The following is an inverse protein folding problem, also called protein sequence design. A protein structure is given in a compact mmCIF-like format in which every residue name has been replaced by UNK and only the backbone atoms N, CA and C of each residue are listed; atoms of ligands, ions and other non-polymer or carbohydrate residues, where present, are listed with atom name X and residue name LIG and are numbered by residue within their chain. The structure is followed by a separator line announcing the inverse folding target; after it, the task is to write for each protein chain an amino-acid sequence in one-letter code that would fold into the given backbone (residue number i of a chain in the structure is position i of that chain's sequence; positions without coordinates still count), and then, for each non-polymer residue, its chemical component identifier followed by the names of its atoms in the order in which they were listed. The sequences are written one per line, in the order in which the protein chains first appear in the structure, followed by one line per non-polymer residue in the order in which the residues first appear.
data_IF_291504275190
#
_entry.id   IF_291504275190
#
_cell.length_a   1.000
_cell.length_b   1.000
_cell.length_c   1.000
_cell.angle_alpha   90.00
_cell.angle_beta   90.00
_cell.angle_gamma   90.00
#
_symmetry.space_group_name_H-M   'P 1'
#
loop_
_entity.id
_entity.type
_entity.pdbx_description
1 polymer ?
#
# COMPACT_ATOMS: atom_id res chain seq x y z
N UNK A 1 -13.91 4.39 6.83
CA UNK A 1 -14.79 3.80 5.69
C UNK A 1 -14.54 3.56 4.39
N UNK A 2 -13.91 2.33 4.12
CA UNK A 2 -13.63 1.98 2.69
C UNK A 2 -14.57 2.09 2.15
N UNK A 3 -14.89 3.54 0.95
CA UNK A 3 -15.97 3.24 0.02
C UNK A 3 -16.10 2.36 -0.90
N UNK A 4 -16.87 2.63 -1.81
CA UNK A 4 -17.40 1.65 -3.11
C UNK A 4 -16.13 1.09 -3.77
N UNK A 5 -15.33 2.13 -4.07
CA UNK A 5 -14.31 2.17 -4.74
C UNK A 5 -13.32 1.72 -4.43
N UNK A 6 -12.63 0.53 -4.83
CA UNK A 6 -11.34 -0.53 -4.54
C UNK A 6 -10.22 0.14 -4.06
N UNK A 7 -10.39 0.14 -2.58
CA UNK A 7 -8.93 1.00 -1.70
C UNK A 7 -8.07 0.35 -2.05
N UNK A 8 -8.26 -0.99 -2.26
CA UNK A 8 -7.31 -2.59 -2.40
C UNK A 8 -7.03 -2.27 -4.19
N UNK A 9 -7.50 -2.00 -5.06
CA UNK A 9 -7.34 -1.26 -6.50
C UNK A 9 -6.64 -0.07 -6.28
N UNK A 10 -6.79 0.55 -5.81
CA UNK A 10 -6.46 2.06 -5.73
C UNK A 10 -4.99 2.12 -5.29
N UNK A 11 -4.51 1.67 -4.26
CA UNK A 11 -3.38 1.37 -3.78
C UNK A 11 -2.65 0.29 -4.56
N UNK A 12 -2.83 -0.68 -5.45
CA UNK A 12 -2.42 -1.67 -6.14
C UNK A 12 -1.98 -0.75 -7.38
N UNK A 13 -3.25 0.46 -7.92
CA UNK A 13 -2.45 1.38 -8.87
C UNK A 13 -1.43 2.05 -8.74
N UNK A 14 -1.04 1.91 -7.14
CA UNK A 14 0.49 2.78 -6.81
C UNK A 14 1.22 2.34 -6.68
N UNK A 15 1.32 0.87 -6.56
CA UNK A 15 2.38 -0.26 -6.46
C UNK A 15 2.43 -0.65 -4.98
N UNK A 16 1.73 -0.62 -4.57
CA UNK A 16 1.07 -0.72 -3.22
C UNK A 16 0.38 -2.09 -2.92
N UNK A 17 0.72 -2.87 -3.07
CA UNK A 17 -0.21 -4.18 -2.47
C UNK A 17 -0.70 -4.54 -0.83
N UNK A 18 -1.62 -4.46 -0.45
CA UNK A 18 -2.36 -5.14 0.59
C UNK A 18 -3.85 -5.86 0.02
N UNK A 19 -4.32 -6.17 1.32
CA UNK A 19 -5.89 -6.97 1.29
C UNK A 19 -6.76 -6.46 1.65
N UNK A 20 -7.76 -6.20 1.34
CA UNK A 20 -9.15 -5.76 2.64
C UNK A 20 -9.17 -7.04 3.50
N UNK A 21 -9.79 -6.56 4.40
CA UNK A 21 -10.04 -7.71 5.71
C UNK A 21 -11.41 -7.15 6.83
N UNK A 22 -12.09 -8.01 7.16
CA UNK A 22 -12.92 -7.69 8.20
C UNK A 22 -12.37 -6.92 9.93
N UNK A 23 -13.24 -6.39 10.45
CA UNK A 23 -12.79 -5.87 11.10
C UNK A 23 -13.68 -6.08 12.67
N UNK A 24 -13.13 -6.54 13.67
CA UNK A 24 -14.32 -6.56 14.93
C UNK A 24 -15.51 -5.51 14.57
N UNK A 25 -16.78 -6.28 14.68
CA UNK A 25 -18.10 -5.70 14.40
C UNK A 25 -18.26 -4.34 13.05
N UNK A 26 -17.40 -5.20 12.10
CA UNK A 26 -17.69 -4.47 11.30
C UNK A 26 -19.12 -4.33 10.23
N UNK A 27 -19.07 -2.62 10.06
CA UNK A 27 -20.35 -2.25 9.92
C UNK A 27 -20.90 -3.10 7.84
N UNK A 28 -19.64 -3.79 7.25
CA UNK A 28 -19.81 -3.60 5.86
C UNK A 28 -19.66 -5.06 6.37
N UNK A 29 -20.58 -5.54 4.83
CA UNK A 29 -20.73 -6.64 4.23
C UNK A 29 -19.00 -7.52 4.25
N UNK A 30 -19.50 -8.55 4.30
CA UNK A 30 -18.47 -9.70 4.17
C UNK A 30 -17.63 -9.66 2.62
N UNK A 31 -18.22 -9.01 1.93
CA UNK A 31 -17.53 -9.50 0.33
C UNK A 31 -16.90 -7.62 0.38
N UNK A 32 -17.07 -6.57 1.32
CA UNK A 32 -16.63 -5.08 1.06
C UNK A 32 -15.41 -5.22 2.43
N UNK A 33 -16.01 -5.36 3.35
CA UNK A 33 -14.81 -5.44 4.87
C UNK A 33 -14.67 -3.61 4.56
N UNK A 34 -14.38 -3.36 6.06
CA UNK A 34 -13.78 -1.91 6.42
C UNK A 34 -12.23 -2.20 6.77
N UNK A 35 -12.12 -2.79 6.85
CA UNK A 35 -10.29 -2.54 7.34
C UNK A 35 -9.17 -3.72 6.06
N UNK A 36 -8.12 -2.99 6.61
CA UNK A 36 -7.07 -3.49 5.80
C UNK A 36 -6.04 -4.45 6.22
N UNK A 37 -5.30 -5.14 6.14
CA UNK A 37 -4.31 -6.05 6.75
C UNK A 37 -3.16 -5.48 6.35
N UNK A 38 -1.95 -5.05 6.94
CA UNK A 38 -0.86 -4.72 6.45
C UNK A 38 -0.01 -5.93 7.12
N UNK A 39 1.01 -6.24 6.89
CA UNK A 39 1.99 -6.65 6.97
C UNK A 39 3.59 -6.58 6.37
N UNK A 40 4.73 -6.10 7.69
CA UNK A 40 6.30 -5.63 7.21
C UNK A 40 7.37 -7.27 6.95
N UNK A 41 7.00 -8.38 6.34
CA UNK A 41 7.78 -9.47 6.48
C UNK A 41 8.30 -9.11 4.92
N UNK A 42 7.58 -8.79 3.95
CA UNK A 42 7.90 -8.65 3.04
C UNK A 42 8.98 -7.26 1.98
N UNK A 43 8.83 -6.42 3.06
CA UNK A 43 9.55 -4.96 3.20
C UNK A 43 10.67 -5.00 4.03
N UNK A 44 10.41 -6.11 5.13
CA UNK A 44 11.95 -6.30 5.70
C UNK A 44 12.75 -6.82 5.28
N UNK A 45 12.43 -8.42 4.74
CA UNK A 45 12.77 -9.00 3.95
C UNK A 45 13.38 -8.31 2.79
N UNK A 46 12.93 -7.28 1.77
CA UNK A 46 13.71 -6.20 1.03
C UNK A 46 14.67 -5.69 1.65
N UNK A 47 14.73 -5.28 2.74
CA UNK A 47 15.50 -4.41 3.46
C UNK A 47 15.39 -2.74 4.40
N UNK A 48 14.09 -2.64 3.74
CA UNK A 48 13.58 -1.81 4.65
C UNK A 48 13.82 -1.58 6.05
N UNK A 49 13.33 -0.91 6.81
CA UNK A 49 14.15 -0.39 8.09
C UNK A 49 12.45 0.60 8.49
N UNK A 50 12.79 0.98 9.59
CA UNK A 50 11.43 2.09 10.36
C UNK A 50 11.41 3.02 9.47
N UNK A 51 12.31 3.61 9.22
CA UNK A 51 12.35 5.04 7.94
C UNK A 51 11.27 4.55 6.96
N UNK A 52 11.57 3.87 6.06
CA UNK A 52 10.93 3.14 4.91
C UNK A 52 9.87 2.71 5.19
N UNK A 53 9.81 2.16 6.21
CA UNK A 53 8.02 1.98 6.84
C UNK A 53 7.32 2.93 7.01
N UNK A 54 7.53 4.30 7.33
CA UNK A 54 7.24 5.33 7.64
C UNK A 54 6.59 6.08 6.71
N UNK A 55 7.71 6.08 5.78
CA UNK A 55 7.62 6.83 4.24
C UNK A 55 6.02 5.48 3.65
N UNK A 56 6.19 4.54 3.33
CA UNK A 56 4.98 3.52 3.29
C UNK A 56 3.55 3.73 3.76
N UNK A 57 3.72 3.81 4.93
CA UNK A 57 2.31 4.35 5.71
C UNK A 57 2.18 5.68 5.53
N UNK A 58 2.72 6.87 5.27
CA UNK A 58 2.67 7.79 4.61
C UNK A 58 1.69 7.95 3.46
N UNK A 59 2.54 7.31 2.52
CA UNK A 59 1.49 7.01 1.13
C UNK A 59 0.36 6.55 1.11
N UNK A 60 0.17 5.37 2.30
CA UNK A 60 -1.20 4.59 2.31
C UNK A 60 -2.19 5.74 2.70
N UNK A 61 -1.98 6.44 3.81
CA UNK A 61 -2.34 7.66 4.17
C UNK A 61 -3.24 8.92 3.12
N UNK A 62 -1.87 9.17 2.85
CA UNK A 62 -1.87 10.01 1.03
C UNK A 62 -3.16 9.50 0.33
N UNK A 63 -3.07 8.35 -0.23
CA UNK A 63 -4.10 7.84 -0.94
C UNK A 63 -5.77 7.87 -0.47
N UNK A 64 -5.34 7.08 0.68
CA UNK A 64 -6.76 7.19 1.11
C UNK A 64 -7.55 8.40 1.99
N UNK A 65 -6.64 9.47 1.86
CA UNK A 65 -7.25 11.03 2.39
C UNK A 65 -7.95 11.19 0.94
N UNK A 66 -7.65 10.96 -0.33
CA UNK A 66 -8.03 11.25 -1.54
C UNK A 66 -7.56 9.94 -2.87
N UNK A 67 -8.96 9.41 -2.96
CA UNK A 67 -8.84 8.06 -3.52
C UNK A 67 -9.00 8.19 -4.96
N UNK A 68 -9.66 9.20 -5.44
CA UNK A 68 -9.63 9.49 -6.78
C UNK A 68 -8.41 10.39 -7.36
N UNK A 69 -7.31 11.02 -6.68
CA UNK A 69 -6.19 12.02 -6.97
C UNK A 69 -5.50 11.18 -7.98
N UNK A 70 -5.60 11.18 -9.04
CA UNK A 70 -4.61 10.46 -10.13
C UNK A 70 -3.48 10.93 -10.02
N UNK A 71 -3.07 12.05 -10.17
CA UNK A 71 -2.33 12.88 -9.88
C UNK A 71 -0.77 12.68 -9.08
N UNK A 72 -1.77 11.99 -7.33
CA UNK A 72 -1.22 11.39 -6.14
C UNK A 72 -0.60 10.18 -6.64
N UNK A 73 -1.57 9.03 -7.16
CA UNK A 73 -2.00 8.28 -7.35
C UNK A 73 0.04 8.02 -8.27
N UNK A 74 0.13 8.55 -9.47
CA UNK A 74 0.64 8.67 -10.03
C UNK A 74 2.01 9.01 -9.42
N UNK A 75 2.04 10.24 -8.47
CA UNK A 75 3.74 9.95 -8.09
C UNK A 75 3.89 9.00 -7.21
N UNK A 76 2.88 8.77 -5.69
CA UNK A 76 3.30 7.54 -5.33
C UNK A 76 4.04 7.06 -5.86
N UNK A 77 3.20 6.38 -6.90
CA UNK A 77 3.51 5.17 -7.77
C UNK A 77 5.36 5.09 -8.04
N UNK A 78 5.48 6.36 -8.46
CA UNK A 78 7.09 6.48 -8.92
C UNK A 78 7.60 6.55 -7.77
N UNK A 79 7.50 7.05 -6.65
CA UNK A 79 8.03 7.13 -5.45
C UNK A 79 8.28 5.94 -4.83
N UNK A 80 7.69 4.78 -5.26
CA UNK A 80 7.10 3.22 -4.73
C UNK A 80 8.52 2.65 -5.34
N UNK A 81 8.56 2.67 -6.68
CA UNK A 81 9.68 2.36 -7.95
C UNK A 81 10.74 2.65 -7.34
N UNK A 82 10.90 4.12 -6.88
CA UNK A 82 12.50 4.42 -6.72
C UNK A 82 13.61 4.42 -5.17
N UNK A 83 12.23 3.89 -4.43
CA UNK A 83 12.36 3.15 -3.25
C UNK A 83 12.78 1.48 -3.34
N UNK A 84 12.04 1.08 -4.09
CA UNK A 84 12.38 -0.11 -4.27
C UNK A 84 13.47 -0.28 -5.22
N UNK A 85 13.77 0.71 -5.97
CA UNK A 85 15.06 0.28 -6.61
C UNK A 85 15.95 0.66 -5.69
N UNK A 86 16.14 1.15 -4.75
CA UNK A 86 17.38 1.26 -3.80
C UNK A 86 17.34 -0.05 -2.91
N UNK A 87 16.73 -0.96 -2.49
CA UNK A 87 16.70 -2.17 -1.98
C UNK A 87 16.10 -3.69 -3.18
N UNK A 88 16.68 -3.81 -3.97
CA UNK A 88 16.62 -4.62 -5.08
C UNK A 88 16.83 -6.11 -4.13
N UNK A 89 15.43 -6.53 -4.75
CA UNK A 89 15.31 -8.38 -4.09
C UNK A 89 16.25 -9.14 -4.70
N UNK A 90 17.15 -8.83 -5.80
CA UNK A 90 17.84 -10.23 -6.94
C UNK A 90 18.71 -8.97 -6.96
N UNK A 91 19.88 -9.17 -6.47
CA UNK A 91 21.09 -8.87 -7.09
C UNK A 91 21.26 -9.49 -8.56
N UNK A 92 21.05 -9.01 -9.68
CA UNK A 92 21.30 -9.60 -11.00
C UNK A 92 22.56 -10.30 -10.32
N UNK A 93 23.14 -11.70 -11.19
CA UNK A 93 23.98 -12.06 -11.02
C UNK A 93 24.84 -11.64 -12.40
N UNK A 94 25.88 -10.98 -12.14
CA UNK A 94 26.45 -11.12 -13.21
C UNK A 94 27.41 -11.95 -13.65
#
# INVERSE_FOLDING_TARGET
MLREKGVEETLGRANITLNKNAVPNDPQSRFITSGLRIGTPAITTRGFKEPEASIVASWICDILEKIENEKKIDRVRNEVINLCNQFPVYLSKG
#
